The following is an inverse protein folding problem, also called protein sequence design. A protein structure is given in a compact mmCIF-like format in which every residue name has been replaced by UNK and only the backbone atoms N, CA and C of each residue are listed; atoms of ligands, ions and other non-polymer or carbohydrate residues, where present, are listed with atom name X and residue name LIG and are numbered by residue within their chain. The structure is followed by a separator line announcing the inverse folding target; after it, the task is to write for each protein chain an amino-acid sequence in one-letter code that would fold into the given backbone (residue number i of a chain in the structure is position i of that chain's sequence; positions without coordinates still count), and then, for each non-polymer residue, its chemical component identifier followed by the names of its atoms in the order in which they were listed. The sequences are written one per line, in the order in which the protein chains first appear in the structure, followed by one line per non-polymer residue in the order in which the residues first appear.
data_IF_694333017003
#
_entry.id   IF_694333017003
#
_cell.length_a   1.000
_cell.length_b   1.000
_cell.length_c   1.000
_cell.angle_alpha   90.00
_cell.angle_beta   90.00
_cell.angle_gamma   90.00
#
_symmetry.space_group_name_H-M   'P 1'
#
loop_
_entity.id
_entity.type
_entity.pdbx_description
1 polymer ?
#
# COMPACT_ATOMS: atom_id res chain seq x y z
N UNK A 1 15.34 -0.11 18.95
CA UNK A 1 15.21 -0.22 18.14
C UNK A 1 13.82 -0.21 17.08
N UNK A 2 13.72 0.20 15.74
CA UNK A 2 12.56 0.01 15.02
C UNK A 2 12.51 -1.71 14.79
N UNK A 3 11.14 -1.86 15.07
CA UNK A 3 10.87 -3.17 14.80
C UNK A 3 10.55 -3.64 13.17
N UNK A 4 11.21 -4.80 12.65
CA UNK A 4 10.59 -5.04 11.30
C UNK A 4 9.59 -5.30 11.38
N UNK A 5 8.65 -6.52 12.43
CA UNK A 5 7.84 -6.93 12.34
C UNK A 5 6.91 -5.39 12.61
N UNK A 6 6.80 -4.54 12.94
CA UNK A 6 5.94 -3.37 13.48
C UNK A 6 6.24 -2.49 12.45
N UNK A 7 7.07 -2.09 11.08
CA UNK A 7 7.69 -1.68 10.07
C UNK A 7 6.27 -2.53 9.14
N UNK A 8 6.48 -3.71 9.15
CA UNK A 8 5.52 -4.57 8.63
C UNK A 8 4.19 -4.37 8.44
N UNK A 9 3.50 -4.51 9.60
CA UNK A 9 2.22 -4.40 9.92
C UNK A 9 1.91 -2.98 9.45
N UNK A 10 2.61 -2.17 9.74
CA UNK A 10 2.40 -0.67 9.67
C UNK A 10 2.22 -0.49 7.80
N UNK A 11 2.86 -0.91 7.45
CA UNK A 11 2.39 -0.83 5.61
C UNK A 11 1.37 -1.87 5.63
N UNK A 12 1.03 -3.20 6.30
CA UNK A 12 0.21 -3.80 5.68
C UNK A 12 -1.09 -2.77 6.16
N UNK A 13 -1.60 -2.40 7.35
CA UNK A 13 -2.80 -1.37 7.33
C UNK A 13 -2.55 -0.34 6.16
N UNK A 14 -1.46 0.71 5.67
CA UNK A 14 -1.37 1.30 4.58
C UNK A 14 -0.07 1.86 3.97
N UNK A 15 0.30 1.30 2.72
CA UNK A 15 1.36 1.19 1.81
C UNK A 15 2.14 2.52 2.08
N UNK A 16 2.73 2.73 2.36
CA UNK A 16 4.11 4.22 3.12
C UNK A 16 4.14 4.19 4.59
N UNK A 17 3.11 3.61 5.39
CA UNK A 17 3.48 3.65 6.51
C UNK A 17 4.59 3.50 7.49
N UNK A 18 4.70 1.87 6.74
CA UNK A 18 6.25 1.50 7.72
C UNK A 18 7.94 2.20 7.28
N UNK A 19 7.22 2.74 5.81
CA UNK A 19 8.62 3.55 5.57
C UNK A 19 8.12 4.98 6.38
N UNK A 20 7.52 5.43 6.47
CA UNK A 20 7.62 6.69 7.78
C UNK A 20 7.64 6.51 9.05
N UNK A 21 7.50 4.85 9.33
CA UNK A 21 8.03 4.63 10.52
C UNK A 21 9.63 4.70 10.64
N UNK A 22 9.98 3.79 9.58
CA UNK A 22 11.48 4.09 8.95
C UNK A 22 11.89 5.45 8.63
N UNK A 23 11.27 6.32 8.80
CA UNK A 23 11.82 7.81 8.18
C UNK A 23 12.17 8.16 7.21
N UNK A 24 11.61 7.14 5.82
CA UNK A 24 11.84 7.02 4.65
C UNK A 24 11.00 7.88 3.72
N UNK A 25 10.70 9.21 4.12
CA UNK A 25 9.85 10.38 4.03
C UNK A 25 9.20 9.95 2.26
N UNK A 26 10.61 10.09 1.34
CA UNK A 26 10.17 10.17 0.15
C UNK A 26 9.93 8.83 -0.56
N UNK A 27 10.06 7.53 0.07
CA UNK A 27 9.53 6.23 -0.12
C UNK A 27 8.08 6.43 0.51
N UNK A 28 7.62 6.62 1.48
CA UNK A 28 6.75 6.99 2.21
C UNK A 28 5.56 7.78 1.39
N UNK A 29 5.85 8.68 0.77
CA UNK A 29 5.23 9.61 -0.18
C UNK A 29 4.52 9.25 -1.24
N UNK A 30 5.56 8.28 -2.01
CA UNK A 30 5.31 7.48 -3.12
C UNK A 30 4.47 6.52 -3.19
N UNK A 31 4.38 5.88 -2.21
CA UNK A 31 3.25 4.99 -1.66
C UNK A 31 1.95 5.24 -1.67
N UNK A 32 2.05 6.37 -1.07
CA UNK A 32 0.84 6.78 -0.37
C UNK A 32 0.09 7.61 -1.66
N UNK A 33 0.98 8.08 -2.44
CA UNK A 33 0.45 8.84 -4.07
C UNK A 33 -0.11 7.80 -4.79
N UNK A 34 0.69 6.64 -4.55
CA UNK A 34 0.77 5.55 -5.47
C UNK A 34 -0.59 4.94 -5.27
N UNK A 35 -0.97 4.36 -4.15
CA UNK A 35 -1.89 3.56 -3.75
C UNK A 35 -3.02 4.95 -3.63
N UNK A 36 -3.26 5.68 -3.80
CA UNK A 36 -4.68 6.69 -4.00
C UNK A 36 -4.49 6.92 -4.86
N UNK A 37 -3.97 7.07 -5.97
CA UNK A 37 -4.03 7.24 -7.53
C UNK A 37 -4.70 5.99 -8.16
N UNK A 38 -4.33 4.68 -7.49
CA UNK A 38 -4.96 3.53 -8.22
C UNK A 38 -6.08 3.30 -7.14
N UNK A 39 -6.49 3.38 -6.30
CA UNK A 39 -7.22 3.19 -5.26
C UNK A 39 -8.63 4.49 -6.37
N UNK A 40 -8.22 5.61 -6.70
CA UNK A 40 -9.24 6.32 -6.71
C UNK A 40 -9.67 5.70 -8.55
N UNK A 41 -8.94 5.29 -9.39
CA UNK A 41 -8.97 4.75 -10.43
C UNK A 41 -10.12 3.35 -10.48
N UNK A 42 -9.99 2.47 -8.94
CA UNK A 42 -10.67 1.79 -8.86
C UNK A 42 -12.31 2.20 -8.56
N UNK A 43 -12.30 3.21 -7.52
CA UNK A 43 -13.83 3.58 -6.91
C UNK A 43 -14.60 4.61 -8.18
N UNK A 44 -13.90 5.32 -9.61
CA UNK A 44 -14.68 5.46 -10.41
C UNK A 44 -14.74 4.94 -11.64
N UNK A 45 -14.69 3.43 -11.49
CA UNK A 45 -14.83 2.15 -12.57
C UNK A 45 -15.53 1.27 -11.89
N UNK A 46 -16.10 1.55 -10.40
CA UNK A 46 -16.78 0.40 -9.83
C UNK A 46 -17.98 1.34 -9.07
N UNK A 47 -19.16 1.63 -9.13
CA UNK A 47 -20.24 1.64 -8.82
C UNK A 47 -20.70 0.62 -7.79
N UNK A 48 -20.53 1.23 -6.57
CA UNK A 48 -20.76 0.03 -5.58
C UNK A 48 -22.51 -0.32 -5.66
N UNK A 49 -23.52 0.21 -6.00
CA UNK A 49 -24.70 -0.08 -6.72
C UNK A 49 -24.63 -1.51 -7.69
N UNK A 50 -23.63 -1.50 -8.13
CA UNK A 50 -23.58 -2.87 -9.25
C UNK A 50 -22.90 -3.56 -8.73
N UNK A 51 -22.44 -3.48 -7.69
CA UNK A 51 -22.07 -4.80 -6.75
C UNK A 51 -23.01 -5.27 -5.97
N UNK A 52 -23.49 -4.47 -5.67
CA UNK A 52 -24.97 -5.22 -4.97
C UNK A 52 -25.78 -5.40 -5.62
N UNK A 53 -25.88 -5.11 -6.75
CA UNK A 53 -27.07 -5.33 -7.72
C UNK A 53 -26.44 -6.72 -8.28
N UNK A 54 -25.39 -7.21 -8.21
CA UNK A 54 -24.71 -8.54 -8.60
C UNK A 54 -24.31 -8.64 -10.48
N UNK A 55 -24.05 -7.40 -10.35
CA UNK A 55 -23.91 -7.18 -12.15
C UNK A 55 -21.97 -7.35 -11.93
N UNK A 56 -21.49 -7.92 -12.90
CA UNK A 56 -20.29 -8.72 -12.69
C UNK A 56 -19.66 -8.07 -14.25
N UNK A 57 -20.29 -7.57 -14.87
CA UNK A 57 -19.65 -6.79 -16.48
C UNK A 57 -18.96 -6.03 -16.39
N UNK A 58 -18.09 -5.35 -14.98
CA UNK A 58 -17.02 -4.69 -14.54
C UNK A 58 -16.01 -5.22 -14.10
N UNK A 59 -16.02 -6.44 -13.36
CA UNK A 59 -15.51 -7.25 -12.81
C UNK A 59 -14.10 -7.25 -13.38
N UNK A 60 -13.66 -7.56 -14.37
CA UNK A 60 -12.41 -7.73 -15.36
C UNK A 60 -11.54 -6.23 -15.47
N UNK A 61 -12.36 -4.72 -14.66
CA UNK A 61 -12.01 -4.02 -15.11
C UNK A 61 -11.18 -3.38 -13.83
N UNK A 62 -12.05 -3.85 -12.95
CA UNK A 62 -11.47 -4.00 -11.43
C UNK A 62 -10.86 -4.71 -10.66
N UNK A 63 -10.36 -6.32 -11.03
CA UNK A 63 -9.48 -6.82 -10.72
C UNK A 63 -8.13 -6.72 -11.19
N UNK A 64 -8.05 -6.43 -12.26
CA UNK A 64 -6.61 -5.46 -12.69
C UNK A 64 -6.09 -4.80 -11.87
N UNK A 65 -6.55 -3.48 -10.94
CA UNK A 65 -6.26 -2.65 -10.55
C UNK A 65 -6.03 -2.93 -9.28
N UNK A 66 -7.30 -4.00 -8.19
CA UNK A 66 -7.01 -4.32 -7.24
C UNK A 66 -5.88 -4.92 -7.06
N UNK A 67 -5.55 -5.87 -8.23
CA UNK A 67 -3.65 -6.51 -8.16
C UNK A 67 -2.88 -5.88 -7.74
N UNK A 68 -3.14 -5.08 -8.97
CA UNK A 68 -2.09 -4.05 -8.88
C UNK A 68 -1.72 -3.45 -7.67
N UNK A 69 -2.85 -3.14 -6.79
CA UNK A 69 -2.90 -2.45 -5.39
C UNK A 69 -2.68 -3.38 -4.25
N UNK A 70 -2.81 -4.85 -4.51
CA UNK A 70 -2.36 -5.57 -3.43
C UNK A 70 -0.99 -6.12 -3.38
N UNK A 71 -0.36 -5.99 -4.95
CA UNK A 71 0.96 -5.82 -5.12
C UNK A 71 1.52 -5.03 -4.75
N UNK A 72 1.12 -3.70 -4.86
CA UNK A 72 1.67 -2.57 -4.27
C UNK A 72 1.80 -2.96 -2.44
N UNK A 73 1.21 -3.30 -2.17
CA UNK A 73 0.80 -3.35 -0.85
C UNK A 73 2.02 -4.30 -0.02
N UNK A 74 1.93 -5.55 -0.75
CA UNK A 74 2.58 -6.61 -0.25
C UNK A 74 3.87 -5.84 -0.61
N UNK A 75 4.53 -5.14 -1.76
CA UNK A 75 5.62 -4.78 -1.82
C UNK A 75 6.39 -3.92 -1.07
N UNK A 76 5.51 -2.52 -0.72
CA UNK A 76 5.37 -1.58 0.44
C UNK A 76 6.15 -2.44 1.83
N UNK A 77 4.83 -3.25 2.17
CA UNK A 77 5.92 -4.07 3.13
C UNK A 77 6.89 -4.94 3.49
N UNK A 78 7.58 -5.22 2.14
CA UNK A 78 8.76 -6.12 2.03
C UNK A 78 9.59 -4.81 1.86
N UNK A 79 9.50 -3.72 1.60
CA UNK A 79 10.34 -2.72 1.35
C UNK A 79 10.54 -2.17 3.21
N UNK A 80 9.28 -2.30 3.96
CA UNK A 80 9.53 -1.21 4.99
C UNK A 80 10.04 -2.41 5.99
N UNK A 81 9.89 -3.52 5.51
CA UNK A 81 10.81 -4.53 6.14
C UNK A 81 11.92 -4.54 6.70
N UNK A 82 12.23 -4.73 5.18
CA UNK A 82 13.92 -4.77 4.37
C UNK A 82 14.74 -3.58 5.19
N UNK A 83 14.00 -2.50 4.53
CA UNK A 83 14.55 -0.82 5.11
C UNK A 83 14.63 -0.73 6.37
N UNK A 84 14.29 -1.53 7.60
CA UNK A 84 14.06 -1.25 8.82
C UNK A 84 15.20 -2.36 9.45
N UNK A 85 15.94 -3.53 8.62
CA UNK A 85 17.10 -3.92 8.82
C UNK A 85 18.36 -3.38 8.64
N UNK A 86 18.24 -2.70 7.35
CA UNK A 86 19.43 -1.82 6.84
C UNK A 86 19.79 -0.80 7.29
N UNK A 87 18.39 0.39 8.54
CA UNK A 87 19.03 1.70 8.45
C UNK A 87 20.20 1.68 9.84
N UNK A 88 20.87 2.27 10.06
CA UNK A 88 22.07 2.51 10.86
C UNK A 88 21.25 3.19 12.16
N UNK A 89 21.84 2.67 13.08
CA UNK A 89 21.38 3.50 14.99
C UNK A 89 21.44 4.96 14.76
N UNK A 90 20.24 5.79 14.41
CA UNK A 90 20.85 7.09 15.03
C UNK A 90 21.18 7.11 16.13
N UNK A 91 21.96 7.28 16.98
CA UNK A 91 22.58 7.85 17.81
C UNK A 91 21.91 9.36 18.89
N UNK A 92 21.02 8.98 20.03
CA UNK A 92 20.33 9.90 20.13
C UNK A 92 20.88 11.88 19.86
#
# INVERSE_FOLDING_TARGET
MRSPRMAAVLSAIFPGLGQFYNRQWFKGIGFFIGSGVLSGMVTERFPVEELMAGNTSHAGKVLGPLLILLALLVWSMVDAYRSSKTLPKKKG
#
